data_IF_861651015671
#
_entry.id   IF_861651015671
#
_cell.length_a   1.000
_cell.length_b   1.000
_cell.length_c   1.000
_cell.angle_alpha   90.00
_cell.angle_beta   90.00
_cell.angle_gamma   90.00
#
_symmetry.space_group_name_H-M   'P 1'
#
loop_
_entity.id
_entity.type
_entity.pdbx_description
1 polymer ?
#
# COMPACT_ATOMS: atom_id res chain seq x y z
N UNK A 1 -0.79 15.69 -35.95
CA UNK A 1 -0.08 14.83 -36.28
C UNK A 1 -0.04 13.65 -34.91
N UNK A 2 -0.31 12.31 -35.73
CA UNK A 2 -0.76 11.22 -34.86
C UNK A 2 0.85 11.27 -34.04
N UNK A 3 0.32 10.98 -32.78
CA UNK A 3 1.87 10.47 -32.13
C UNK A 3 2.44 8.88 -31.68
N UNK A 4 3.22 8.47 -32.76
CA UNK A 4 3.77 7.31 -33.14
C UNK A 4 4.30 7.00 -31.67
N UNK A 5 3.74 5.67 -31.46
CA UNK A 5 4.03 5.00 -30.44
C UNK A 5 4.17 3.72 -30.51
N UNK A 6 5.20 2.84 -29.97
CA UNK A 6 5.42 1.10 -30.19
C UNK A 6 4.21 0.38 -29.52
N UNK A 7 4.82 -0.80 -29.94
CA UNK A 7 3.65 -1.54 -28.51
C UNK A 7 4.74 -1.88 -27.11
N UNK A 8 5.69 -1.64 -27.99
CA UNK A 8 6.91 -1.84 -27.06
C UNK A 8 7.01 -1.00 -25.80
N UNK A 9 6.95 0.75 -26.17
CA UNK A 9 6.56 1.50 -25.33
C UNK A 9 5.73 1.82 -24.21
N UNK A 10 4.15 1.03 -24.72
CA UNK A 10 2.94 1.16 -24.07
C UNK A 10 3.67 0.19 -22.85
N UNK A 11 4.13 -1.20 -22.93
CA UNK A 11 4.89 -2.72 -21.93
C UNK A 11 5.59 -1.28 -21.27
N UNK A 12 6.45 -1.07 -21.51
CA UNK A 12 7.44 -0.30 -20.85
C UNK A 12 7.12 1.18 -19.87
N UNK A 13 6.00 1.72 -20.36
CA UNK A 13 5.19 2.98 -19.26
C UNK A 13 4.13 1.60 -18.43
N UNK A 14 3.55 0.56 -18.78
CA UNK A 14 3.46 -0.24 -17.25
C UNK A 14 3.91 -1.03 -16.52
N UNK A 15 5.36 -1.13 -17.22
CA UNK A 15 6.41 -1.41 -16.47
C UNK A 15 6.69 -0.81 -15.44
N UNK A 16 7.19 0.83 -15.20
CA UNK A 16 7.92 1.85 -14.47
C UNK A 16 6.59 1.78 -13.81
N UNK A 17 5.45 1.54 -14.51
CA UNK A 17 4.20 1.97 -12.74
C UNK A 17 4.70 0.83 -11.46
N UNK A 18 4.23 1.80 -10.60
CA UNK A 18 4.30 0.65 -9.07
C UNK A 18 3.27 -0.49 -9.39
N UNK A 19 3.77 -1.17 -8.55
CA UNK A 19 2.88 -2.79 -8.73
C UNK A 19 1.59 -2.41 -7.36
N UNK A 20 0.59 -2.93 -8.10
CA UNK A 20 -0.54 -2.84 -6.59
C UNK A 20 0.15 -2.81 -5.24
N UNK A 21 0.80 -4.16 -5.22
CA UNK A 21 1.75 -4.25 -4.05
C UNK A 21 2.15 -3.09 -3.23
N UNK A 22 3.25 -2.01 -4.09
CA UNK A 22 3.95 -1.14 -3.94
C UNK A 22 3.10 0.17 -3.40
N UNK A 23 1.98 0.35 -4.24
CA UNK A 23 1.10 1.24 -4.20
C UNK A 23 0.61 1.42 -3.09
N UNK A 24 -0.16 -0.26 -2.44
CA UNK A 24 -0.78 -0.22 -1.25
C UNK A 24 0.30 0.03 -0.21
N UNK A 25 1.44 -0.47 -0.01
CA UNK A 25 2.46 0.24 0.72
C UNK A 25 2.41 1.70 0.87
N UNK A 26 2.77 2.13 0.08
CA UNK A 26 3.30 3.18 -0.41
C UNK A 26 1.72 4.41 0.73
N UNK A 27 0.98 4.10 0.22
CA UNK A 27 -0.49 4.77 0.39
C UNK A 27 -1.20 4.66 1.96
N UNK A 28 -0.47 3.05 2.81
CA UNK A 28 -0.81 3.20 4.35
C UNK A 28 0.63 3.83 4.86
N UNK A 29 2.01 3.98 3.76
CA UNK A 29 3.03 4.38 5.09
C UNK A 29 2.55 6.16 4.62
N UNK A 30 2.06 6.86 3.57
CA UNK A 30 1.92 7.77 3.59
C UNK A 30 0.86 8.40 4.76
N UNK A 31 -0.12 7.42 4.56
CA UNK A 31 -1.33 7.86 5.46
C UNK A 31 -0.82 7.56 7.60
N UNK A 32 0.13 6.96 7.59
CA UNK A 32 0.38 6.57 9.15
C UNK A 32 1.80 6.91 9.53
N UNK A 33 1.96 7.90 8.34
CA UNK A 33 3.45 8.44 8.40
C UNK A 33 4.89 7.61 8.62
N UNK A 34 4.61 6.25 8.72
CA UNK A 34 5.43 5.13 8.54
C UNK A 34 6.32 4.86 7.44
N UNK A 35 7.14 4.06 7.66
CA UNK A 35 8.05 4.13 6.48
C UNK A 35 7.93 2.36 5.67
N UNK A 36 7.65 2.56 4.28
CA UNK A 36 7.22 1.70 3.65
C UNK A 36 8.04 0.05 4.35
N UNK A 37 9.40 -0.09 4.95
CA UNK A 37 9.45 -1.14 5.48
C UNK A 37 8.57 -1.80 6.72
N UNK A 38 8.46 -1.00 7.53
CA UNK A 38 7.11 -0.93 8.87
C UNK A 38 5.77 -1.51 8.13
N UNK A 39 5.21 -1.44 7.23
CA UNK A 39 4.05 -1.39 6.45
C UNK A 39 4.38 -2.51 6.10
N UNK A 40 5.70 -3.17 5.47
CA UNK A 40 5.50 -4.63 4.85
C UNK A 40 5.87 -5.59 6.10
N UNK A 41 6.32 -5.32 6.93
CA UNK A 41 6.39 -5.70 8.19
C UNK A 41 5.02 -6.16 8.84
N UNK A 42 4.33 -5.19 8.62
CA UNK A 42 2.52 -5.78 9.21
C UNK A 42 2.02 -6.43 8.24
N UNK A 43 1.99 -6.55 7.08
CA UNK A 43 1.64 -7.07 5.99
C UNK A 43 1.84 -8.45 5.88
N UNK A 44 3.26 -9.22 6.60
CA UNK A 44 4.12 -10.23 6.39
C UNK A 44 3.47 -11.27 7.69
N UNK A 45 3.05 -9.80 9.01
CA UNK A 45 2.81 -10.26 10.49
C UNK A 45 4.07 -10.35 11.17
N UNK A 46 5.12 -10.02 10.95
CA UNK A 46 6.84 -9.46 11.97
C UNK A 46 5.95 -9.15 12.77
N UNK A 47 5.25 -7.91 12.28
CA UNK A 47 5.05 -6.88 13.51
C UNK A 47 3.63 -6.41 13.35
N UNK A 48 3.01 -5.90 14.15
CA UNK A 48 1.44 -5.74 15.12
C UNK A 48 2.00 -3.89 14.85
N UNK A 49 1.01 -3.06 14.07
CA UNK A 49 0.86 -2.10 14.44
C UNK A 49 0.29 -1.87 15.88
N UNK A 50 0.69 -0.55 16.34
CA UNK A 50 0.15 0.40 17.94
C UNK A 50 -1.41 0.87 17.55
N UNK A 51 -2.28 0.82 18.90
CA UNK A 51 -2.92 1.13 18.69
C UNK A 51 -4.14 2.68 17.86
N UNK A 52 -3.20 3.52 17.61
CA UNK A 52 -3.32 4.77 16.96
C UNK A 52 -3.19 4.21 15.55
N UNK A 53 -2.45 3.85 15.23
CA UNK A 53 -1.97 3.43 13.80
C UNK A 53 -3.12 2.55 13.27
N UNK A 54 -3.70 1.49 13.69
CA UNK A 54 -4.62 0.71 13.48
C UNK A 54 -5.85 1.73 13.43
N UNK A 55 -5.99 2.07 14.14
CA UNK A 55 -7.44 3.63 13.86
C UNK A 55 -7.49 4.27 12.51
N UNK A 56 -5.94 4.36 12.42
CA UNK A 56 -5.65 5.51 11.39
C UNK A 56 -5.98 4.79 9.84
N UNK A 57 -5.58 3.15 10.04
CA UNK A 57 -5.43 1.79 8.46
C UNK A 57 -6.72 1.80 8.56
N UNK A 58 -7.49 1.68 9.85
CA UNK A 58 -9.09 1.14 9.49
C UNK A 58 -9.78 2.40 9.17
N UNK A 59 -9.80 3.49 9.39
CA UNK A 59 -10.27 4.81 8.77
C UNK A 59 -10.08 4.53 7.69
N UNK A 60 -8.97 4.46 6.66
CA UNK A 60 -8.65 4.51 5.84
C UNK A 60 -9.15 3.92 5.28
N UNK A 61 -9.64 2.79 5.43
CA UNK A 61 -10.34 1.28 4.78
C UNK A 61 -11.63 1.16 4.68
N UNK A 62 -12.32 2.14 5.53
CA UNK A 62 -13.50 2.13 5.90
C UNK A 62 -13.89 0.30 6.83
N UNK A 63 -13.05 0.45 7.35
CA UNK A 63 -13.35 -1.24 7.82
C UNK A 63 -12.96 -0.96 9.89
N UNK A 64 -13.57 -1.78 9.90
CA UNK A 64 -13.35 -2.04 11.86
C UNK A 64 -12.55 -2.61 12.21
N UNK A 65 -11.31 -1.88 13.39
CA UNK A 65 -9.42 -1.84 13.69
C UNK A 65 -9.86 -3.35 14.02
N UNK A 66 -10.78 -4.12 14.54
CA UNK A 66 -10.54 -5.47 15.58
C UNK A 66 -11.13 -6.49 14.62
N UNK A 67 -11.63 -5.99 13.26
CA UNK A 67 -11.69 -6.79 11.69
C UNK A 67 -10.56 -7.09 11.38
N UNK A 68 -10.15 -5.77 11.35
CA UNK A 68 -8.49 -5.59 10.39
C UNK A 68 -7.47 -5.97 10.75
N UNK A 69 -7.37 -6.28 12.45
CA UNK A 69 -6.47 -6.34 12.94
C UNK A 69 -7.10 -7.25 14.31
N UNK A 70 -6.99 -8.85 14.01
CA UNK A 70 -7.94 -9.13 15.47
C UNK A 70 -7.11 -9.62 16.47
N UNK A 71 -7.39 -9.77 17.67
CA UNK A 71 -6.62 -10.40 18.38
C UNK A 71 -7.29 -12.18 18.23
N UNK A 72 -5.66 -12.59 18.34
CA UNK A 72 -6.21 -14.07 17.80
C UNK A 72 -6.00 -14.80 19.46
#
# INVERSE_FOLDING_TARGET
MVKQITFKDLYQREKDKPTPVQSFIERVATVTEKSPNTVRQWATGQQVPDALTRKHIAKEFGVDPETLFPNN
#
